data_IF_529048372039
#
_entry.id   IF_529048372039
#
_cell.length_a   1.000
_cell.length_b   1.000
_cell.length_c   1.000
_cell.angle_alpha   90.00
_cell.angle_beta   90.00
_cell.angle_gamma   90.00
#
_symmetry.space_group_name_H-M   'P 1'
#
loop_
_entity.id
_entity.type
_entity.pdbx_description
1 polymer ?
#
# COMPACT_ATOMS: atom_id res chain seq x y z
N UNK A 1 -9.63 -5.67 -16.19
CA UNK A 1 -8.71 -4.29 -16.48
C UNK A 1 -9.18 -3.77 -17.83
N UNK A 2 -9.32 -4.05 -18.93
CA UNK A 2 -10.11 -3.33 -19.64
C UNK A 2 -11.51 -2.61 -19.88
N UNK A 3 -11.73 -3.64 -19.44
CA UNK A 3 -13.43 -3.01 -19.12
C UNK A 3 -13.34 -1.80 -17.64
N UNK A 4 -12.56 -2.10 -17.30
CA UNK A 4 -12.16 -1.20 -15.86
C UNK A 4 -11.62 0.35 -16.49
N UNK A 5 -10.66 -0.08 -17.38
CA UNK A 5 -10.52 1.05 -17.58
C UNK A 5 -11.04 2.07 -18.87
N UNK A 6 -11.98 1.34 -19.77
CA UNK A 6 -12.98 2.59 -20.39
C UNK A 6 -14.29 2.75 -19.68
N UNK A 7 -14.43 2.35 -18.56
CA UNK A 7 -15.44 2.83 -17.37
C UNK A 7 -14.91 3.87 -16.72
N UNK A 8 -13.71 3.95 -16.27
CA UNK A 8 -13.09 4.50 -15.13
C UNK A 8 -11.96 5.70 -15.68
N UNK A 9 -10.62 5.36 -15.89
CA UNK A 9 -9.41 5.31 -16.21
C UNK A 9 -9.09 6.79 -17.37
N UNK A 10 -10.29 6.47 -18.14
CA UNK A 10 -10.26 7.53 -19.38
C UNK A 10 -10.86 8.93 -18.89
N UNK A 11 -11.31 8.78 -17.76
CA UNK A 11 -11.64 10.25 -16.96
C UNK A 11 -10.93 11.25 -16.49
N UNK A 12 -10.76 12.02 -17.46
CA UNK A 12 -10.30 13.32 -16.76
C UNK A 12 -9.41 13.82 -15.34
N UNK A 13 -10.33 13.35 -14.62
CA UNK A 13 -10.25 14.26 -13.18
C UNK A 13 -9.94 12.29 -12.82
N UNK A 14 -9.73 11.41 -13.28
CA UNK A 14 -9.10 10.30 -12.36
C UNK A 14 -7.77 10.24 -12.13
N UNK A 15 -7.04 9.92 -11.16
CA UNK A 15 -5.65 10.73 -10.65
C UNK A 15 -4.46 9.85 -11.03
N UNK A 16 -3.54 10.37 -11.42
CA UNK A 16 -2.63 10.28 -12.49
C UNK A 16 -1.28 10.44 -11.85
N UNK A 17 -0.41 9.69 -12.31
CA UNK A 17 1.25 9.80 -11.62
C UNK A 17 1.93 9.83 -13.35
N UNK A 18 2.63 10.84 -13.15
CA UNK A 18 3.38 11.00 -14.93
C UNK A 18 2.49 10.61 -15.82
N UNK A 19 1.10 11.55 -16.03
CA UNK A 19 -0.28 11.03 -17.04
C UNK A 19 -0.26 9.06 -17.11
N UNK A 20 -0.52 8.61 -16.07
CA UNK A 20 -0.31 7.33 -16.28
C UNK A 20 -1.77 7.34 -15.05
N UNK A 21 -2.80 6.83 -15.35
CA UNK A 21 -3.75 6.40 -14.17
C UNK A 21 -3.44 5.55 -13.30
N UNK A 22 -3.39 6.19 -11.78
CA UNK A 22 -2.98 5.33 -10.31
C UNK A 22 -3.78 4.13 -10.27
N UNK A 23 -3.93 2.94 -10.17
CA UNK A 23 -4.33 1.88 -10.08
C UNK A 23 -3.73 1.05 -8.90
N UNK A 24 -4.75 1.09 -8.08
CA UNK A 24 -4.41 -0.04 -6.70
C UNK A 24 -5.03 -1.34 -6.61
N UNK A 25 -4.05 -2.07 -6.52
CA UNK A 25 -4.07 -3.60 -6.06
C UNK A 25 -4.36 -4.25 -5.04
N UNK A 26 -5.67 -4.34 -4.38
CA UNK A 26 -5.86 -4.55 -3.18
C UNK A 26 -4.87 -5.34 -2.24
N UNK A 27 -5.30 -6.86 -3.42
CA UNK A 27 -5.40 -8.15 -3.30
C UNK A 27 -4.14 -8.59 -4.14
N UNK A 28 -2.95 -8.00 -4.77
CA UNK A 28 -1.61 -8.36 -5.51
C UNK A 28 -1.31 -9.55 -5.23
N UNK A 29 -1.11 -9.72 -3.80
CA UNK A 29 -0.25 -11.00 -3.53
C UNK A 29 -1.70 -12.34 -3.35
N UNK A 30 -2.54 -12.07 -4.08
CA UNK A 30 -3.18 -13.29 -4.58
C UNK A 30 -3.35 -13.63 -5.94
N UNK A 31 -2.69 -12.79 -6.60
CA UNK A 31 -2.83 -12.54 -8.60
C UNK A 31 -1.22 -13.47 -8.73
N UNK A 32 -1.81 -15.13 -8.40
CA UNK A 32 -1.04 -15.99 -8.71
C UNK A 32 -0.31 -16.69 -10.39
N UNK A 33 0.83 -16.58 -10.70
CA UNK A 33 1.00 -16.62 -11.75
C UNK A 33 2.74 -17.24 -11.84
N UNK A 34 3.11 -18.12 -12.42
CA UNK A 34 4.74 -18.90 -12.71
C UNK A 34 5.65 -17.20 -12.98
N UNK A 35 5.06 -16.55 -13.83
CA UNK A 35 5.86 -15.28 -14.27
C UNK A 35 4.92 -13.90 -14.10
N UNK A 36 4.96 -13.44 -12.68
CA UNK A 36 4.35 -12.76 -12.26
C UNK A 36 4.75 -11.01 -13.56
N UNK A 37 5.91 -11.00 -13.34
CA UNK A 37 6.39 -9.80 -14.31
C UNK A 37 5.57 -10.37 -15.58
N UNK A 38 5.20 -11.27 -16.49
CA UNK A 38 4.73 -10.75 -17.54
C UNK A 38 3.03 -11.24 -17.32
N UNK A 39 2.71 -11.49 -16.07
CA UNK A 39 1.17 -11.25 -16.03
C UNK A 39 0.41 -10.00 -16.31
N UNK A 40 1.69 -8.68 -15.06
CA UNK A 40 1.17 -7.26 -14.74
C UNK A 40 1.73 -6.70 -16.52
N UNK A 41 3.27 -7.24 -17.12
CA UNK A 41 2.80 -6.32 -18.82
C UNK A 41 2.05 -6.92 -19.38
N UNK A 42 1.42 -7.77 -19.54
CA UNK A 42 0.26 -8.22 -20.21
C UNK A 42 -1.13 -7.01 -19.93
N UNK A 43 -0.86 -6.90 -18.41
CA UNK A 43 -2.44 -6.37 -18.24
C UNK A 43 -1.75 -5.00 -18.73
N UNK A 44 -0.85 -4.00 -18.85
CA UNK A 44 -0.59 -3.15 -18.79
C UNK A 44 -0.90 -2.97 -20.49
N UNK A 45 0.43 -3.87 -21.56
CA UNK A 45 -0.22 -4.01 -22.85
C UNK A 45 -1.49 -4.34 -23.49
N UNK A 46 -2.51 -4.91 -22.56
CA UNK A 46 -3.68 -5.31 -23.23
C UNK A 46 -4.68 -4.08 -22.94
N UNK A 47 -4.69 -3.26 -21.59
CA UNK A 47 -5.00 -1.92 -21.41
C UNK A 47 -4.62 -0.82 -22.14
N UNK A 48 -3.89 -1.26 -22.95
CA UNK A 48 -2.70 0.31 -23.54
C UNK A 48 -3.41 -0.19 -25.16
N UNK A 49 -3.41 -0.95 -25.55
CA UNK A 49 -3.93 -1.59 -26.43
C UNK A 49 -5.24 -1.25 -27.19
N UNK A 50 -6.35 -1.35 -25.83
CA UNK A 50 -7.94 -0.44 -26.03
C UNK A 50 -7.63 0.77 -25.83
N UNK A 51 -6.95 1.20 -25.17
CA UNK A 51 -7.53 2.60 -24.35
C UNK A 51 -6.07 3.71 -24.66
N UNK A 52 -5.21 2.67 -25.35
CA UNK A 52 -3.67 4.32 -25.62
C UNK A 52 -3.51 4.80 -24.27
N UNK A 53 -4.28 4.23 -22.76
CA UNK A 53 -3.23 4.65 -21.69
C UNK A 53 -2.34 3.77 -21.03
N UNK A 54 -1.15 3.99 -20.61
CA UNK A 54 0.07 3.64 -20.02
C UNK A 54 -0.73 3.34 -18.33
N UNK A 55 -0.54 2.33 -17.55
CA UNK A 55 -0.50 2.33 -16.25
C UNK A 55 0.24 2.50 -15.25
N UNK A 56 0.14 3.09 -14.10
CA UNK A 56 0.71 3.36 -12.83
C UNK A 56 0.58 2.23 -11.93
N UNK A 57 0.72 1.29 -11.62
CA UNK A 57 0.36 0.12 -10.62
C UNK A 57 1.02 0.56 -9.43
N UNK A 58 -0.09 -0.19 -8.09
CA UNK A 58 0.36 0.71 -6.74
C UNK A 58 -0.39 -1.33 -6.10
N UNK A 59 0.85 -2.04 -5.79
CA UNK A 59 0.45 -2.78 -5.01
C UNK A 59 0.22 -2.50 -3.41
N UNK A 60 -0.49 -3.58 -3.00
CA UNK A 60 -1.00 -3.45 -1.46
C UNK A 60 0.17 -4.52 -0.62
N UNK A 61 1.06 -3.76 0.40
CA UNK A 61 1.78 -4.84 0.78
C UNK A 61 1.32 -5.39 2.16
N UNK A 62 0.54 -6.52 2.51
CA UNK A 62 -0.19 -7.01 3.81
C UNK A 62 0.71 -7.02 5.03
N UNK A 63 1.90 -7.27 4.67
CA UNK A 63 2.75 -7.62 5.82
C UNK A 63 4.16 -6.72 5.71
N UNK A 64 4.58 -6.36 7.20
CA UNK A 64 5.39 -5.77 7.28
C UNK A 64 6.98 -6.47 6.76
N UNK A 65 7.26 -7.08 6.33
CA UNK A 65 8.38 -7.90 5.43
C UNK A 65 7.77 -9.09 4.87
N UNK A 66 7.66 -8.46 3.25
CA UNK A 66 7.36 -9.64 2.65
C UNK A 66 7.95 -10.65 2.51
N UNK A 67 7.27 -11.89 2.65
CA UNK A 67 7.37 -13.23 2.23
C UNK A 67 8.00 -13.52 0.66
N UNK A 68 8.98 -14.12 0.70
CA UNK A 68 10.06 -14.35 -0.58
C UNK A 68 8.73 -14.35 -2.08
N UNK A 69 7.80 -15.25 -1.36
CA UNK A 69 6.75 -15.16 -2.54
C UNK A 69 5.78 -13.91 -3.10
N UNK A 70 5.97 -12.87 -2.14
CA UNK A 70 5.63 -11.72 -2.42
C UNK A 70 6.77 -10.54 -3.46
N UNK A 71 7.58 -10.97 -3.00
CA UNK A 71 8.61 -10.74 -3.92
C UNK A 71 8.46 -10.98 -5.48
N UNK A 72 8.08 -12.33 -5.58
CA UNK A 72 7.64 -12.82 -7.22
C UNK A 72 5.98 -12.31 -7.61
N UNK A 73 5.79 -12.13 -6.48
CA UNK A 73 4.22 -11.71 -6.88
C UNK A 73 3.52 -10.07 -7.73
N UNK A 74 4.27 -9.67 -6.63
CA UNK A 74 4.39 -8.05 -6.96
C UNK A 74 5.62 -7.17 -6.89
N UNK A 75 6.76 -6.71 -6.05
CA UNK A 75 7.65 -6.73 -6.46
C UNK A 75 8.49 -6.73 -7.68
N UNK A 76 9.31 -7.91 -7.95
CA UNK A 76 9.57 -8.26 -9.07
C UNK A 76 8.77 -8.38 -10.23
N UNK A 77 7.43 -8.39 -10.28
CA UNK A 77 6.40 -8.62 -10.99
C UNK A 77 6.00 -7.28 -12.01
N UNK A 78 6.96 -6.58 -11.58
CA UNK A 78 6.51 -5.20 -12.40
C UNK A 78 5.49 -4.08 -11.72
N UNK A 79 5.28 -4.09 -10.56
CA UNK A 79 4.65 -2.59 -10.13
C UNK A 79 5.17 -1.46 -9.77
N UNK A 80 4.30 -0.70 -10.11
CA UNK A 80 5.48 0.93 -10.36
C UNK A 80 5.16 1.25 -8.48
N UNK A 81 4.72 0.94 -7.89
CA UNK A 81 4.62 1.71 -6.42
C UNK A 81 4.16 0.00 -5.63
N UNK A 82 4.43 0.74 -4.01
CA UNK A 82 3.49 -0.55 -3.09
C UNK A 82 3.53 0.11 -1.97
N UNK A 83 2.63 0.45 -1.65
CA UNK A 83 2.01 0.62 -0.31
C UNK A 83 1.87 -0.29 1.13
N UNK A 84 2.03 0.15 2.07
CA UNK A 84 1.92 -0.82 3.44
C UNK A 84 0.29 0.00 3.71
N UNK A 85 -0.44 -1.21 3.77
CA UNK A 85 -1.50 -1.40 4.78
C UNK A 85 -1.31 -1.12 6.15
N UNK A 86 -2.55 -0.56 7.09
CA UNK A 86 -2.06 -0.97 8.27
C UNK A 86 -1.58 -1.63 8.99
N UNK A 87 -0.65 -1.59 10.27
CA UNK A 87 0.19 -2.45 11.16
C UNK A 87 -0.19 -2.69 12.47
N UNK A 88 -1.40 -2.33 12.33
CA UNK A 88 -2.00 -1.96 13.58
C UNK A 88 -2.39 -4.02 14.72
N UNK A 89 -2.72 -4.38 13.65
CA UNK A 89 -2.51 -5.59 13.67
C UNK A 89 -1.27 -6.82 14.07
N UNK A 90 0.16 -6.38 13.88
CA UNK A 90 0.95 -6.82 14.42
C UNK A 90 1.83 -6.11 15.34
N UNK A 91 1.00 -5.01 15.86
CA UNK A 91 2.01 -4.52 16.93
C UNK A 91 1.22 -4.76 18.66
N UNK A 92 2.43 -4.80 19.69
CA UNK A 92 2.09 -4.97 21.17
C UNK A 92 0.51 -3.66 21.39
N UNK A 93 -0.42 -4.39 21.53
CA UNK A 93 -1.13 -3.15 21.77
C UNK A 93 -0.97 -2.44 22.88
N UNK A 94 -0.94 -3.58 23.97
CA UNK A 94 -0.45 -2.59 25.43
C UNK A 94 0.79 -1.21 24.98
N UNK A 95 1.24 -0.81 23.73
CA UNK A 95 1.98 0.06 23.49
C UNK A 95 1.72 0.97 22.43
N UNK A 96 0.25 1.42 21.92
CA UNK A 96 0.16 2.40 21.08
C UNK A 96 0.07 3.13 21.17
N UNK A 97 0.94 4.02 22.35
CA UNK A 97 1.74 5.20 22.16
C UNK A 97 2.97 5.61 21.44
N UNK A 98 3.69 3.88 21.25
CA UNK A 98 5.09 3.97 20.32
C UNK A 98 4.86 3.31 18.79
N UNK A 99 3.31 3.77 18.20
CA UNK A 99 2.92 3.50 17.45
C UNK A 99 3.70 3.81 16.15
N UNK A 100 3.98 5.47 16.37
CA UNK A 100 4.75 6.36 15.61
C UNK A 100 6.08 6.13 14.83
N UNK A 101 6.71 5.98 16.27
CA UNK A 101 8.05 5.46 16.18
C UNK A 101 8.09 3.95 15.21
N UNK A 102 7.54 3.24 15.85
CA UNK A 102 7.52 1.70 15.18
C UNK A 102 6.95 1.69 13.79
N UNK A 103 6.45 2.63 13.79
CA UNK A 103 5.89 2.49 12.37
C UNK A 103 6.84 2.97 11.35
N UNK A 104 7.22 4.00 11.70
CA UNK A 104 8.37 4.81 11.15
C UNK A 104 9.84 3.99 10.99
N UNK A 105 10.48 3.21 11.63
CA UNK A 105 11.38 2.41 11.67
C UNK A 105 11.13 1.43 10.35
N UNK A 106 9.75 1.07 10.49
CA UNK A 106 9.11 -0.18 9.33
C UNK A 106 9.17 0.85 7.98
N UNK A 107 8.56 2.13 8.01
CA UNK A 107 8.30 2.29 6.62
C UNK A 107 9.79 2.98 6.24
N UNK A 108 10.74 3.20 6.82
CA UNK A 108 12.14 3.32 6.74
C UNK A 108 13.14 2.71 6.16
N UNK A 109 12.95 1.42 7.01
CA UNK A 109 13.45 -0.08 6.12
C UNK A 109 12.63 -0.41 4.59
N UNK A 110 11.43 -0.29 4.49
CA UNK A 110 10.54 -0.64 3.57
C UNK A 110 10.78 0.12 2.66
N UNK A 111 10.81 1.16 2.30
CA UNK A 111 11.24 2.76 1.40
C UNK A 111 12.68 2.05 0.82
N UNK A 112 13.38 1.82 2.25
CA UNK A 112 14.87 1.95 1.76
C UNK A 112 14.88 1.13 0.31
N UNK A 113 14.10 -0.89 1.00
CA UNK A 113 14.77 -1.82 0.47
C UNK A 113 13.33 -1.82 -1.07
N UNK A 114 12.56 -1.25 -1.11
CA UNK A 114 11.90 -1.37 -2.61
C UNK A 114 12.35 -0.12 -3.31
N UNK A 115 13.14 0.65 -2.95
CA UNK A 115 13.92 1.92 -4.05
C UNK A 115 14.94 0.88 -4.22
N UNK A 116 16.16 0.39 -3.30
CA UNK A 116 17.04 -0.15 -3.61
C UNK A 116 17.00 -1.31 -4.95
N UNK A 117 16.23 -2.42 -4.06
CA UNK A 117 16.39 -3.57 -4.72
C UNK A 117 15.88 -4.05 -5.95
N UNK A 118 14.51 -2.98 -5.96
CA UNK A 118 13.06 -3.14 -6.79
C UNK A 118 13.20 -2.09 -7.91
N UNK A 119 13.45 -1.28 -7.87
CA UNK A 119 13.51 0.27 -8.16
C UNK A 119 11.79 0.55 -7.92
N UNK A 120 11.29 0.16 -7.27
CA UNK A 120 9.27 0.49 -6.73
C UNK A 120 9.55 1.36 -5.68
N UNK A 121 8.13 2.15 -6.45
CA UNK A 121 8.48 3.73 -5.14
C UNK A 121 7.52 3.10 -3.89
N UNK A 122 7.63 3.70 -2.79
CA UNK A 122 6.84 3.67 -1.67
C UNK A 122 5.98 4.25 -1.31
N UNK A 123 4.49 4.23 -0.76
CA UNK A 123 3.75 4.84 -0.36
C UNK A 123 3.13 4.32 1.24
N UNK A 124 3.57 5.79 1.87
CA UNK A 124 3.39 5.66 3.40
C UNK A 124 1.76 5.31 3.66
N UNK A 125 0.90 4.89 4.74
CA UNK A 125 0.19 4.82 5.38
C UNK A 125 -0.25 5.73 6.36
N UNK A 126 -1.36 6.08 6.73
CA UNK A 126 -1.56 6.99 7.95
C UNK A 126 -3.27 5.88 8.25
N UNK A 127 -2.83 5.59 9.76
CA UNK A 127 -4.35 4.84 10.18
C UNK A 127 -4.46 5.52 11.35
N UNK A 128 -5.71 5.96 11.29
CA UNK A 128 -6.44 6.99 12.78
C UNK A 128 -6.60 5.88 13.67
N UNK A 129 -7.22 4.35 13.41
CA UNK A 129 -7.66 4.01 14.38
C UNK A 129 -7.66 2.14 14.25
N UNK A 130 -8.03 1.60 14.89
CA UNK A 130 -8.23 0.08 14.57
C UNK A 130 -8.76 -0.06 15.56
N UNK A 131 -9.68 -1.12 15.35
CA UNK A 131 -10.72 -2.26 16.49
C UNK A 131 -11.27 -3.27 16.17
N UNK A 132 -10.42 -4.44 16.48
CA UNK A 132 -10.24 -5.75 15.79
C UNK A 132 -11.55 -6.62 16.43
N UNK A 133 -12.11 -5.99 17.71
CA UNK A 133 -13.00 -6.35 18.53
C UNK A 133 -14.59 -5.89 17.67
N UNK A 134 -14.68 -5.26 16.31
CA UNK A 134 -15.72 -5.31 15.21
C UNK A 134 -15.37 -6.83 14.47
N UNK A 135 -14.49 -6.97 14.59
CA UNK A 135 -14.43 -8.51 13.35
C UNK A 135 -14.58 -9.97 14.46
N UNK A 136 -14.21 -9.81 15.35
CA UNK A 136 -13.74 -11.06 16.08
C UNK A 136 -14.03 -9.93 18.23
N UNK A 137 -15.10 -9.56 18.24
CA UNK A 137 -15.39 -9.35 19.72
C UNK A 137 -15.51 -10.00 20.67
N UNK A 138 -14.68 -10.90 20.52
CA UNK A 138 -14.30 -12.16 21.59
C UNK A 138 -12.82 -12.37 21.84
N UNK A 139 -12.05 -11.80 21.26
CA UNK A 139 -11.09 -11.92 21.04
C UNK A 139 -10.19 -10.49 22.27
N UNK A 140 -9.69 -11.16 23.53
CA UNK A 140 -8.90 -10.14 24.63
C UNK A 140 -8.24 -9.94 24.32
N UNK A 141 -7.80 -10.27 23.19
CA UNK A 141 -5.92 -10.24 22.83
C UNK A 141 -5.57 -8.87 21.85
N UNK A 142 -6.98 -8.39 21.24
CA UNK A 142 -7.20 -7.85 19.99
C UNK A 142 -7.57 -6.33 20.83
N UNK A 143 -7.12 -5.75 21.57
CA UNK A 143 -7.91 -4.50 21.98
C UNK A 143 -7.67 -3.46 21.09
N UNK A 144 -8.85 -2.85 20.62
CA UNK A 144 -8.90 -1.62 19.73
C UNK A 144 -7.75 -0.52 20.48
N UNK A 145 -6.90 -0.14 18.93
CA UNK A 145 -5.92 1.08 19.37
C UNK A 145 -6.81 2.28 18.65
N UNK A 146 -6.51 3.35 19.81
CA UNK A 146 -7.62 4.06 19.16
C UNK A 146 -6.57 5.44 19.02
N UNK A 147 -6.50 6.14 17.71
CA UNK A 147 -5.15 7.32 18.21
C UNK A 147 -6.54 8.72 18.42
N UNK A 148 -7.08 8.56 19.45
CA UNK A 148 -8.04 9.85 19.77
C UNK A 148 -7.09 11.13 19.72
N UNK A 149 -5.80 11.03 20.35
CA UNK A 149 -4.55 11.83 20.40
C UNK A 149 -4.66 12.63 19.04
N UNK A 150 -4.75 14.07 19.79
CA UNK A 150 -4.28 14.76 18.29
C UNK A 150 -3.06 14.57 17.64
N UNK A 151 -2.05 14.52 18.95
CA UNK A 151 -0.60 14.84 19.07
C UNK A 151 -0.20 12.78 18.83
N UNK A 152 -0.86 11.90 18.51
CA UNK A 152 -0.39 10.65 18.12
C UNK A 152 -0.98 10.79 16.28
N UNK A 153 -1.53 11.62 16.00
CA UNK A 153 -2.20 11.72 14.56
C UNK A 153 -1.04 12.64 13.73
N UNK A 154 -1.12 13.84 14.41
CA UNK A 154 0.15 14.39 14.01
C UNK A 154 1.26 13.86 13.55
N UNK A 155 1.76 12.99 14.73
CA UNK A 155 2.89 12.35 15.08
C UNK A 155 2.97 11.38 13.54
N UNK A 156 1.91 10.70 12.89
CA UNK A 156 1.49 9.61 12.37
C UNK A 156 1.45 10.45 10.54
N UNK A 157 1.41 11.35 11.06
CA UNK A 157 1.66 12.40 9.43
C UNK A 157 2.76 13.08 9.29
N UNK A 158 3.44 13.15 10.84
CA UNK A 158 5.27 13.24 10.40
C UNK A 158 5.75 12.15 9.77
N UNK A 159 5.63 11.05 10.26
CA UNK A 159 6.23 9.45 10.12
C UNK A 159 5.55 9.53 8.46
N UNK A 160 4.72 9.73 7.82
CA UNK A 160 4.34 9.70 6.43
C UNK A 160 5.50 10.53 5.77
N UNK A 161 5.18 11.88 5.89
CA UNK A 161 5.77 13.15 5.40
C UNK A 161 7.08 12.92 5.15
N UNK A 162 8.27 12.05 6.30
CA UNK A 162 9.61 12.06 6.17
C UNK A 162 9.80 10.60 5.52
N UNK A 163 9.39 9.68 5.51
CA UNK A 163 8.93 8.34 4.97
C UNK A 163 8.46 8.07 3.13
N UNK A 164 7.90 9.67 2.79
CA UNK A 164 7.48 9.38 1.43
C UNK A 164 8.43 9.02 0.62
N UNK A 165 8.22 8.18 -0.42
CA UNK A 165 8.62 7.44 -1.40
C UNK A 165 9.08 8.80 -2.94
N UNK A 166 9.58 8.65 -4.05
CA UNK A 166 9.83 9.61 -5.25
C UNK A 166 8.99 9.76 -5.19
N UNK A 167 7.15 9.91 -5.76
CA UNK A 167 6.37 10.59 -5.67
C UNK A 167 5.70 10.90 -4.30
N UNK A 168 5.59 11.91 -3.87
CA UNK A 168 4.63 12.81 -2.74
C UNK A 168 3.11 12.36 -2.14
N UNK A 169 3.24 11.22 -2.11
CA UNK A 169 1.70 10.77 -2.16
C UNK A 169 1.67 9.78 -0.42
N UNK A 170 0.58 10.02 0.29
CA UNK A 170 0.48 8.92 1.54
C UNK A 170 -1.13 8.37 0.95
N UNK A 171 -1.41 7.43 1.57
CA UNK A 171 -2.43 6.85 1.90
C UNK A 171 -3.20 6.58 2.93
N UNK A 172 -4.49 7.11 3.47
CA UNK A 172 -5.17 7.42 4.64
C UNK A 172 -5.90 6.01 4.82
N UNK A 173 -6.08 5.47 5.72
CA UNK A 173 -6.36 4.14 5.47
C UNK A 173 -7.22 3.91 6.59
N UNK A 174 -8.79 3.97 6.89
CA UNK A 174 -9.70 4.80 7.78
C UNK A 174 -10.62 2.64 7.71
N UNK A 175 -9.97 1.77 7.67
CA UNK A 175 -10.70 0.94 7.36
C UNK A 175 -11.31 0.21 8.39
N UNK A 176 -11.82 0.54 9.63
CA UNK A 176 -12.54 0.00 10.48
C UNK A 176 -12.84 1.41 11.70
#
# INVERSE_FOLDING_TARGET
>A
FVELAYTFLEDELYYRIDNKPMLVLWNAHQLYSKDSKKLYDNIRQRVKEATGLDLYLVARQPNWSPAARFHNFFMTGGVDAVYMDNMFNQMDWARSYMYPQYINENYKYNRQYTLTNYNIDFIPAISTSYNAWMWNGTDRYNVPIQMHDEGLFHDMCNVAKINLGQHPMVIIDAFN
#
